data_IF_763085045200
#
_entry.id   IF_763085045200
#
_cell.length_a   1.000
_cell.length_b   1.000
_cell.length_c   1.000
_cell.angle_alpha   90.00
_cell.angle_beta   90.00
_cell.angle_gamma   90.00
#
_symmetry.space_group_name_H-M   'P 1'
#
loop_
_entity.id
_entity.type
_entity.pdbx_description
1 polymer ?
#
# COMPACT_ATOMS: atom_id res chain seq x y z
N UNK A 1 -21.09 54.33 -15.52
CA UNK A 1 -20.52 53.51 -15.30
C UNK A 1 -20.57 52.78 -14.24
N UNK A 2 -21.20 51.69 -14.62
CA UNK A 2 -21.96 51.00 -13.95
C UNK A 2 -20.90 49.36 -14.40
N UNK A 3 -20.40 49.07 -13.12
CA UNK A 3 -19.50 48.17 -13.13
C UNK A 3 -20.36 46.67 -12.84
N UNK A 4 -20.93 45.46 -14.32
CA UNK A 4 -20.72 44.02 -13.52
C UNK A 4 -19.94 43.26 -13.53
N UNK A 5 -20.17 43.12 -11.59
CA UNK A 5 -19.88 42.50 -10.99
C UNK A 5 -19.87 40.99 -11.55
N UNK A 6 -18.66 39.97 -12.10
CA UNK A 6 -18.89 38.59 -12.73
C UNK A 6 -19.57 38.11 -11.49
N UNK A 7 -20.78 37.39 -12.14
CA UNK A 7 -21.43 35.64 -11.67
C UNK A 7 -20.04 34.71 -12.50
N UNK A 8 -18.90 34.19 -11.74
CA UNK A 8 -18.19 33.22 -11.87
C UNK A 8 -19.07 32.16 -11.89
N UNK A 9 -19.85 31.93 -12.90
CA UNK A 9 -20.24 30.50 -13.14
C UNK A 9 -19.15 29.62 -13.14
N UNK A 10 -19.87 28.61 -12.18
CA UNK A 10 -19.46 27.41 -11.70
C UNK A 10 -20.13 26.40 -12.44
N UNK A 11 -18.60 26.33 -13.38
CA UNK A 11 -19.13 24.85 -14.06
C UNK A 11 -19.80 23.76 -13.90
N UNK A 12 -21.40 23.61 -14.20
CA UNK A 12 -21.87 22.53 -13.64
C UNK A 12 -20.86 21.14 -14.12
N UNK A 13 -20.47 20.96 -15.14
CA UNK A 13 -18.94 19.85 -15.17
C UNK A 13 -17.97 19.74 -14.17
N UNK A 14 -17.84 20.82 -13.57
CA UNK A 14 -16.66 20.45 -12.63
C UNK A 14 -17.40 19.98 -11.09
N UNK A 15 -17.13 18.83 -10.72
CA UNK A 15 -17.30 18.46 -9.24
C UNK A 15 -16.29 18.62 -8.68
N UNK A 16 -16.21 19.09 -7.46
CA UNK A 16 -15.86 19.63 -6.22
C UNK A 16 -15.56 18.71 -5.16
N UNK A 17 -16.01 17.23 -5.29
CA UNK A 17 -16.18 16.08 -4.45
C UNK A 17 -14.98 15.35 -4.55
N UNK A 18 -14.50 15.81 -3.17
CA UNK A 18 -13.12 14.62 -2.80
C UNK A 18 -13.19 13.46 -3.59
N UNK A 19 -12.93 12.66 -4.58
CA UNK A 19 -12.60 11.31 -4.80
C UNK A 19 -12.08 10.25 -3.98
N UNK A 20 -13.02 10.03 -2.84
CA UNK A 20 -12.37 9.18 -2.20
C UNK A 20 -12.09 7.54 -2.26
N UNK A 21 -10.84 7.47 -2.32
CA UNK A 21 -9.87 5.82 -3.12
C UNK A 21 -10.59 4.83 -2.16
N UNK A 22 -11.17 3.88 -2.65
CA UNK A 22 -11.67 2.84 -1.68
C UNK A 22 -10.95 1.87 -1.80
N UNK A 23 -9.71 1.11 -0.71
CA UNK A 23 -9.23 0.40 -0.53
C UNK A 23 -10.10 -0.94 -0.21
N UNK A 24 -10.20 -1.98 -0.77
CA UNK A 24 -10.56 -3.16 -0.62
C UNK A 24 -9.57 -4.34 -0.75
N UNK A 25 -9.77 -4.85 0.66
CA UNK A 25 -8.44 -6.33 1.12
C UNK A 25 -9.50 -7.61 0.96
N UNK A 26 -8.84 -8.53 0.22
CA UNK A 26 -9.34 -9.57 -0.26
C UNK A 26 -9.29 -10.58 1.01
N UNK A 27 -9.71 -11.03 1.71
CA UNK A 27 -9.91 -12.26 2.67
C UNK A 27 -8.45 -12.59 3.04
N UNK A 28 -8.12 -13.61 1.71
CA UNK A 28 -6.77 -14.04 1.77
C UNK A 28 -6.07 -12.89 2.35
N UNK A 29 -5.70 -12.06 1.88
CA UNK A 29 -4.44 -10.92 2.64
C UNK A 29 -4.51 -10.49 3.75
N UNK A 30 -5.95 -10.78 4.55
CA UNK A 30 -5.96 -10.54 6.02
C UNK A 30 -5.64 -11.42 6.73
N UNK A 31 -5.78 -13.20 5.95
CA UNK A 31 -5.25 -14.58 6.58
C UNK A 31 -4.03 -14.19 6.43
N UNK A 32 -3.11 -14.25 5.57
CA UNK A 32 -1.61 -13.79 4.92
C UNK A 32 -0.65 -12.90 6.14
N UNK A 33 -1.25 -11.94 6.25
CA UNK A 33 -0.97 -10.34 7.21
C UNK A 33 -1.39 -11.01 8.58
N UNK A 34 -2.55 -11.61 9.06
CA UNK A 34 -2.04 -12.02 10.54
C UNK A 34 -1.41 -13.39 10.89
N UNK A 35 -1.06 -14.49 9.60
CA UNK A 35 -0.27 -15.54 9.95
C UNK A 35 1.40 -14.40 10.18
N UNK A 36 1.75 -13.63 9.22
CA UNK A 36 3.03 -13.13 9.27
C UNK A 36 3.10 -12.83 10.56
N UNK A 37 2.01 -12.41 11.45
CA UNK A 37 2.08 -11.46 12.35
C UNK A 37 1.85 -12.56 13.47
N UNK A 38 1.85 -13.46 13.66
CA UNK A 38 1.40 -14.90 14.54
C UNK A 38 2.73 -15.25 14.26
N UNK A 39 3.03 -15.62 12.87
CA UNK A 39 5.06 -15.93 13.12
C UNK A 39 6.44 -15.00 13.48
N UNK A 40 5.80 -14.10 13.50
CA UNK A 40 6.24 -12.91 14.13
C UNK A 40 6.89 -13.29 15.30
N UNK A 41 5.33 -12.93 16.22
CA UNK A 41 4.92 -13.14 17.68
C UNK A 41 5.42 -13.95 17.92
N UNK A 42 5.47 -15.82 17.17
CA UNK A 42 5.94 -16.89 18.10
C UNK A 42 7.42 -17.01 18.23
N UNK A 43 8.01 -16.42 16.86
CA UNK A 43 9.56 -16.53 17.31
C UNK A 43 10.11 -15.23 17.99
N UNK A 44 9.59 -14.78 18.20
CA UNK A 44 10.31 -13.35 19.53
C UNK A 44 11.13 -12.52 18.45
N UNK A 45 10.60 -12.23 17.44
CA UNK A 45 11.07 -10.95 16.58
C UNK A 45 11.27 -9.45 17.23
N UNK A 46 12.25 -9.15 17.47
CA UNK A 46 12.44 -7.56 18.14
C UNK A 46 11.79 -6.05 17.22
N UNK A 47 12.45 -6.71 15.67
CA UNK A 47 11.97 -5.96 14.98
C UNK A 47 10.86 -5.39 14.42
N UNK A 48 10.50 -4.74 13.66
CA UNK A 48 9.19 -4.13 13.12
C UNK A 48 8.51 -5.11 11.79
N UNK A 49 7.39 -5.47 12.03
CA UNK A 49 7.06 -6.25 10.48
C UNK A 49 6.82 -5.04 9.48
N UNK A 50 7.52 -5.17 8.31
CA UNK A 50 7.40 -4.68 7.04
C UNK A 50 6.65 -5.84 5.92
N UNK A 51 6.09 -5.50 5.02
CA UNK A 51 5.64 -6.25 4.26
C UNK A 51 4.94 -5.42 3.03
N UNK A 52 4.65 -5.59 2.24
CA UNK A 52 3.96 -4.79 0.38
C UNK A 52 3.03 -5.58 0.19
N UNK A 53 1.88 -4.71 -0.12
CA UNK A 53 0.76 -5.17 -0.45
C UNK A 53 0.31 -4.75 -2.04
N UNK A 54 -0.32 -5.79 -2.76
CA UNK A 54 -0.16 -5.73 -4.22
C UNK A 54 -1.36 -5.96 -4.47
N UNK A 55 -2.34 -5.12 -5.82
CA UNK A 55 -3.26 -5.42 -6.44
C UNK A 55 -3.90 -4.91 -7.40
N UNK A 56 -5.21 -4.15 -7.82
CA UNK A 56 -5.25 -3.58 -9.31
C UNK A 56 -5.60 -2.08 -8.61
N UNK A 57 -5.80 -1.46 -9.57
CA UNK A 57 -6.23 -0.04 -9.36
C UNK A 57 -7.37 -0.46 -10.60
N UNK A 58 -8.73 0.01 -10.12
CA UNK A 58 -9.91 -0.02 -11.09
C UNK A 58 -10.68 1.57 -10.80
N UNK A 59 -9.98 2.54 -11.41
CA UNK A 59 -10.38 4.00 -10.98
C UNK A 59 -10.12 4.50 -9.73
N UNK A 60 -10.95 4.25 -8.81
CA UNK A 60 -11.27 4.68 -7.79
C UNK A 60 -11.27 3.59 -6.22
N UNK A 61 -11.15 2.44 -6.72
CA UNK A 61 -10.95 1.39 -6.29
C UNK A 61 -9.70 0.75 -6.36
N UNK A 62 -8.75 0.34 -5.25
CA UNK A 62 -8.07 -0.40 -5.02
C UNK A 62 -8.05 -1.42 -4.65
N UNK A 63 -8.00 -2.53 -5.06
CA UNK A 63 -8.06 -4.34 -4.32
C UNK A 63 -6.90 -4.43 -4.06
N UNK A 64 -6.83 -5.06 -2.84
CA UNK A 64 -5.14 -5.65 -2.41
C UNK A 64 -5.57 -7.34 -2.65
N UNK A 65 -5.03 -7.65 -3.03
CA UNK A 65 -4.85 -9.41 -3.54
C UNK A 65 -4.46 -10.26 -3.24
N UNK A 66 -2.97 -9.67 -3.01
CA UNK A 66 -1.19 -10.10 -2.40
C UNK A 66 -1.10 -9.41 -1.20
N UNK A 67 -0.34 -10.81 -0.12
CA UNK A 67 0.47 -9.45 0.90
C UNK A 67 2.03 -10.32 1.11
N UNK A 68 3.08 -9.63 0.98
CA UNK A 68 3.94 -10.96 1.30
C UNK A 68 5.07 -10.11 2.44
N UNK A 69 5.89 -10.60 2.99
CA UNK A 69 6.83 -10.06 4.09
C UNK A 69 7.87 -9.66 3.51
N UNK A 70 8.53 -8.58 4.11
CA UNK A 70 9.84 -7.83 3.44
C UNK A 70 10.72 -8.27 4.48
N UNK A 71 11.91 -8.74 4.20
CA UNK A 71 12.88 -9.32 5.21
C UNK A 71 13.83 -8.22 5.56
N UNK A 72 13.87 -8.27 6.85
CA UNK A 72 14.69 -7.00 7.74
C UNK A 72 15.69 -7.25 8.58
N UNK A 73 16.59 -7.04 8.38
CA UNK A 73 17.70 -7.39 8.62
C UNK A 73 18.39 -5.58 9.61
N UNK A 74 19.40 -6.43 10.96
CA UNK A 74 19.83 -5.19 11.28
C UNK A 74 21.01 -4.33 10.42
N UNK A 75 20.75 -3.36 10.21
CA UNK A 75 21.73 -1.99 9.67
C UNK A 75 21.62 -0.91 11.05
N UNK A 76 22.89 -1.73 11.48
CA UNK A 76 23.49 -0.48 12.53
C UNK A 76 23.83 0.90 12.20
N UNK A 77 24.29 1.34 10.53
CA UNK A 77 24.59 2.35 10.10
C UNK A 77 23.53 3.45 9.88
N UNK A 78 22.09 2.68 9.92
CA UNK A 78 21.03 3.93 9.90
C UNK A 78 20.25 4.33 10.95
N UNK A 79 20.04 5.04 10.96
CA UNK A 79 18.90 6.15 12.41
C UNK A 79 17.98 4.97 12.73
N UNK A 80 17.47 3.95 12.28
CA UNK A 80 16.18 3.07 12.37
C UNK A 80 17.12 1.84 12.71
N UNK A 81 18.55 1.43 12.63
CA UNK A 81 18.66 -0.02 13.13
C UNK A 81 18.40 -0.52 12.20
N UNK A 82 17.62 -0.84 11.72
CA UNK A 82 17.00 -2.51 10.53
C UNK A 82 16.64 -1.52 9.25
N UNK A 83 17.02 -2.26 8.68
CA UNK A 83 17.47 -1.99 6.84
C UNK A 83 15.97 -3.36 6.35
N UNK A 84 15.65 -2.43 4.86
CA UNK A 84 15.29 -3.70 4.31
C UNK A 84 16.19 -4.50 3.60
N UNK A 85 16.00 -5.72 3.22
CA UNK A 85 16.69 -6.54 2.06
C UNK A 85 15.71 -5.97 0.70
N UNK A 86 16.67 -4.95 0.22
CA UNK A 86 15.67 -4.67 -1.34
C UNK A 86 16.07 -5.81 -2.11
N UNK A 87 16.75 -6.25 -2.39
CA UNK A 87 17.26 -7.54 -3.45
C UNK A 87 16.37 -9.05 -3.16
N UNK A 88 15.86 -8.95 -2.06
CA UNK A 88 14.18 -9.99 -1.58
C UNK A 88 13.47 -9.31 -2.17
N UNK A 89 13.10 -7.89 -1.53
CA UNK A 89 11.71 -6.94 -2.30
C UNK A 89 11.58 -7.13 -3.45
N UNK A 90 12.76 -6.75 -4.20
CA UNK A 90 12.42 -7.00 -5.76
C UNK A 90 12.15 -8.39 -6.13
N UNK A 91 12.78 -9.05 -5.90
CA UNK A 91 12.49 -10.74 -6.38
C UNK A 91 11.00 -11.23 -5.64
N UNK A 92 10.33 -10.60 -4.78
CA UNK A 92 8.94 -10.60 -4.46
C UNK A 92 8.15 -10.31 -5.20
N UNK A 93 8.38 -8.84 -5.55
CA UNK A 93 7.55 -8.46 -6.57
C UNK A 93 7.45 -8.99 -8.03
N UNK A 94 8.94 -9.14 -8.45
CA UNK A 94 9.03 -9.82 -10.01
C UNK A 94 8.59 -11.23 -9.93
N UNK A 95 8.34 -11.72 -8.93
CA UNK A 95 7.32 -13.08 -8.21
C UNK A 95 5.80 -13.38 -9.01
N UNK A 96 5.70 -11.49 -8.27
CA UNK A 96 3.87 -11.46 -8.10
C UNK A 96 3.71 -11.27 -9.65
N UNK A 97 4.73 -10.26 -10.64
CA UNK A 97 4.73 -9.97 -11.68
C UNK A 97 4.56 -11.29 -12.55
N UNK A 98 5.35 -12.08 -12.23
CA UNK A 98 5.63 -13.09 -13.20
C UNK A 98 4.69 -14.20 -13.19
N UNK A 99 3.68 -14.66 -12.17
CA UNK A 99 2.37 -15.58 -11.44
C UNK A 99 1.38 -15.24 -10.92
N UNK A 100 0.59 -14.62 -12.45
CA UNK A 100 -0.69 -14.64 -12.05
C UNK A 100 -1.59 -15.67 -11.44
N UNK A 101 -1.86 -15.38 -9.77
CA UNK A 101 -2.58 -16.23 -9.35
C UNK A 101 -3.70 -16.47 -9.79
#
# INVERSE_FOLDING_TARGET
MSSNAGLKSVNPLISNQSSELQAVLHPLVLLSISDYITRHTLREHEWPIVGGLMGQHNGREVTIEHAFDCHVAPSPDTPYKYGLDLPRVLGRIEQSENYSW
#
